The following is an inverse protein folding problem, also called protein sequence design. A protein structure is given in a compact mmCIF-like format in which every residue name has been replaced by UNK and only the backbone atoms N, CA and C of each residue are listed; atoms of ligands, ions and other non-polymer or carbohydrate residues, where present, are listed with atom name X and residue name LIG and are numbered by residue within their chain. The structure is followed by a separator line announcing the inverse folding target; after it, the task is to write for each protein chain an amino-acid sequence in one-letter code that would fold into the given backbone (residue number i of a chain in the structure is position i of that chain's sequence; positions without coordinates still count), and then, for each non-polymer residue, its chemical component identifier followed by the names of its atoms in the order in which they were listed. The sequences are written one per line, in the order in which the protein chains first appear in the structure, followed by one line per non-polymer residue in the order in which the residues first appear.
data_IF_344792849209
#
_entry.id   IF_344792849209
#
_cell.length_a   1.000
_cell.length_b   1.000
_cell.length_c   1.000
_cell.angle_alpha   90.00
_cell.angle_beta   90.00
_cell.angle_gamma   90.00
#
_symmetry.space_group_name_H-M   'P 1'
#
loop_
_entity.id
_entity.type
_entity.pdbx_description
1 polymer ?
#
# COMPACT_ATOMS: atom_id res chain seq x y z
N UNK A 1 18.21 -14.21 26.97
CA UNK A 1 17.02 -13.72 25.90
C UNK A 1 17.25 -11.91 25.81
N UNK A 2 17.84 -11.64 24.65
CA UNK A 2 17.65 -10.25 24.64
C UNK A 2 16.99 -9.54 24.71
N UNK A 3 17.02 -8.51 25.40
CA UNK A 3 15.76 -7.23 25.46
C UNK A 3 15.45 -6.77 24.15
N UNK A 4 13.71 -6.73 24.16
CA UNK A 4 13.62 -6.06 22.70
C UNK A 4 14.05 -4.72 22.46
N UNK A 5 14.82 -4.21 21.47
CA UNK A 5 15.34 -2.49 21.26
C UNK A 5 14.36 -2.37 20.57
N UNK A 6 13.83 -1.07 21.78
CA UNK A 6 12.79 -0.35 21.90
C UNK A 6 12.99 0.98 20.50
N UNK A 7 12.17 0.73 19.18
CA UNK A 7 12.41 1.43 18.35
C UNK A 7 12.10 2.89 18.92
N UNK A 8 12.91 3.81 18.64
CA UNK A 8 13.03 5.49 18.45
C UNK A 8 11.77 5.61 18.25
N UNK A 9 10.45 6.40 18.94
CA UNK A 9 9.22 6.99 17.92
C UNK A 9 9.36 8.17 17.96
N UNK A 10 9.37 8.29 16.77
CA UNK A 10 9.05 9.24 16.12
C UNK A 10 8.11 10.06 16.60
N UNK A 11 8.51 11.78 16.98
CA UNK A 11 7.86 12.35 18.06
C UNK A 11 6.71 13.19 16.73
N UNK A 12 5.04 12.62 17.39
CA UNK A 12 4.35 13.18 16.37
C UNK A 12 3.65 14.46 16.45
N UNK A 13 4.29 15.50 15.68
CA UNK A 13 3.74 16.83 16.06
C UNK A 13 2.06 17.52 16.33
N UNK A 14 1.88 17.97 17.10
CA UNK A 14 0.71 18.20 17.52
C UNK A 14 0.79 19.71 17.62
N UNK A 15 -0.67 20.38 17.43
CA UNK A 15 -1.08 21.84 17.38
C UNK A 15 -0.63 22.19 18.95
N UNK A 16 -1.40 23.56 19.16
CA UNK A 16 -1.38 23.84 20.62
C UNK A 16 -2.69 23.66 21.32
N UNK A 17 -3.67 23.14 20.33
CA UNK A 17 -5.05 22.29 21.09
C UNK A 17 -4.91 20.69 21.39
N UNK A 18 -3.34 19.81 20.75
CA UNK A 18 -3.02 19.11 21.12
C UNK A 18 -3.44 17.88 20.22
N UNK A 19 -4.21 18.48 18.66
CA UNK A 19 -4.47 17.74 17.81
C UNK A 19 -3.35 17.55 16.83
N UNK A 20 -3.53 16.19 16.51
CA UNK A 20 -2.15 15.89 15.28
C UNK A 20 -2.02 16.16 13.95
N UNK A 21 -1.11 17.25 13.86
CA UNK A 21 -0.71 17.48 12.64
C UNK A 21 -0.49 16.65 11.90
N UNK A 22 -1.29 16.47 10.29
CA UNK A 22 -0.89 15.73 9.51
C UNK A 22 -0.04 16.45 7.95
N UNK A 23 0.83 15.90 6.81
CA UNK A 23 0.34 14.35 7.30
C UNK A 23 1.61 13.93 7.99
N UNK A 24 1.58 12.73 9.05
CA UNK A 24 2.66 12.03 9.62
C UNK A 24 3.62 11.58 9.49
N UNK A 25 4.88 12.08 8.67
CA UNK A 25 5.88 10.80 8.04
C UNK A 25 6.69 10.03 8.94
N UNK A 26 6.35 8.63 8.49
CA UNK A 26 6.78 7.86 9.02
C UNK A 26 7.89 6.71 7.98
N UNK A 27 9.15 7.34 7.93
CA UNK A 27 10.01 6.88 6.63
C UNK A 27 9.45 6.47 5.39
N UNK A 28 9.00 5.27 5.20
CA UNK A 28 8.68 4.90 3.57
C UNK A 28 6.66 4.74 3.82
N UNK A 29 6.12 5.31 4.37
CA UNK A 29 4.39 5.63 5.15
C UNK A 29 4.53 7.00 5.60
N UNK A 30 3.36 8.18 4.75
CA UNK A 30 2.82 9.17 5.34
C UNK A 30 1.49 9.03 5.50
N UNK A 31 0.73 9.16 6.80
CA UNK A 31 -0.28 9.31 6.85
C UNK A 31 -1.02 10.75 6.82
N UNK A 32 -2.26 10.48 6.26
CA UNK A 32 -2.75 11.41 5.44
C UNK A 32 -3.61 11.42 6.27
N UNK A 33 -4.69 10.59 7.45
CA UNK A 33 -5.53 10.75 7.92
C UNK A 33 -5.86 9.83 9.13
N UNK A 34 -6.27 10.02 9.93
CA UNK A 34 -6.22 8.69 11.22
C UNK A 34 -7.67 7.84 11.28
N UNK A 35 -8.60 8.68 10.44
CA UNK A 35 -10.00 8.25 10.32
C UNK A 35 -11.09 8.27 11.63
N UNK A 36 -12.04 7.83 11.57
CA UNK A 36 -12.51 7.47 13.40
C UNK A 36 -12.70 5.96 13.55
N UNK A 37 -12.83 6.08 14.47
CA UNK A 37 -12.68 4.42 15.37
C UNK A 37 -14.42 4.12 14.81
N UNK A 38 -14.77 3.05 14.45
CA UNK A 38 -16.25 2.37 14.95
C UNK A 38 -16.20 1.49 16.40
N UNK A 39 -17.63 1.70 16.46
CA UNK A 39 -17.41 0.55 17.71
C UNK A 39 -18.85 -0.84 17.56
N UNK A 40 -18.57 -0.74 16.25
CA UNK A 40 -18.99 -1.73 15.72
C UNK A 40 -17.73 -2.84 15.65
N UNK A 41 -18.52 -4.22 16.08
CA UNK A 41 -17.42 -5.35 16.04
C UNK A 41 -16.89 -5.88 14.82
N UNK A 42 -17.35 -5.69 14.02
CA UNK A 42 -16.92 -5.72 12.69
C UNK A 42 -15.64 -4.95 12.46
N UNK A 43 -15.25 -3.73 12.83
CA UNK A 43 -14.18 -2.64 12.55
C UNK A 43 -12.91 -2.57 13.73
N UNK A 44 -13.19 -3.91 14.51
CA UNK A 44 -11.99 -4.17 15.68
C UNK A 44 -11.85 -5.66 16.09
N UNK A 45 -10.69 -5.97 16.93
CA UNK A 45 -10.53 -7.38 16.70
C UNK A 45 -9.66 -7.01 18.53
N UNK A 46 -9.37 -8.18 19.19
CA UNK A 46 -8.50 -8.03 20.45
C UNK A 46 -7.00 -6.89 20.20
N UNK A 47 -6.40 -7.48 19.04
CA UNK A 47 -5.63 -6.36 18.55
C UNK A 47 -5.18 -5.51 17.97
N UNK A 48 -6.60 -5.37 16.66
CA UNK A 48 -6.42 -4.49 15.80
C UNK A 48 -7.86 -3.57 15.67
N UNK A 49 -7.56 -2.08 15.53
CA UNK A 49 -8.72 -1.10 15.28
C UNK A 49 -8.33 -1.27 13.87
N UNK A 50 -9.52 -1.01 12.89
CA UNK A 50 -10.04 -0.32 11.48
C UNK A 50 -10.54 1.10 11.14
N UNK A 51 -9.90 2.18 11.68
CA UNK A 51 -10.92 3.47 11.48
C UNK A 51 -11.56 3.92 10.58
N UNK A 52 -13.18 4.00 10.45
CA UNK A 52 -13.07 4.56 9.01
C UNK A 52 -12.92 5.81 8.24
N UNK A 53 -12.39 5.62 6.88
CA UNK A 53 -11.75 7.02 6.31
C UNK A 53 -10.17 7.06 7.22
N UNK A 54 -9.37 5.98 7.60
CA UNK A 54 -8.17 6.10 7.74
C UNK A 54 -7.47 6.23 6.04
N UNK A 55 -6.39 6.80 5.73
CA UNK A 55 -5.96 7.12 4.77
C UNK A 55 -4.60 7.55 4.88
N UNK A 56 -3.44 6.82 3.98
CA UNK A 56 -2.09 6.82 4.17
C UNK A 56 -1.20 6.68 2.68
N UNK A 57 -0.34 7.27 2.91
CA UNK A 57 0.45 6.74 1.46
C UNK A 57 1.99 5.70 1.69
N UNK A 58 2.23 5.20 0.89
CA UNK A 58 3.10 4.15 0.98
C UNK A 58 3.85 3.59 0.01
N UNK A 59 5.26 4.54 -0.35
CA UNK A 59 5.96 4.10 -1.23
C UNK A 59 6.54 2.97 -1.64
N UNK A 60 6.22 2.35 -3.25
CA UNK A 60 6.51 0.60 -4.18
C UNK A 60 6.41 1.02 -5.09
N UNK A 61 7.14 0.51 -5.61
CA UNK A 61 7.14 0.11 -7.28
C UNK A 61 5.76 0.11 -7.89
N UNK A 62 5.74 1.11 -8.56
CA UNK A 62 4.29 0.99 -9.52
C UNK A 62 3.74 -0.20 -9.44
N UNK A 63 2.45 -0.41 -10.18
CA UNK A 63 2.27 -1.24 -10.65
C UNK A 63 1.56 -1.40 -12.27
N UNK A 64 1.80 0.30 -12.56
CA UNK A 64 1.71 0.66 -13.83
C UNK A 64 2.92 0.52 -14.58
N UNK A 65 4.11 0.84 -14.27
CA UNK A 65 5.17 0.42 -14.55
C UNK A 65 6.63 0.34 -13.47
N UNK A 66 7.00 -0.70 -13.49
CA UNK A 66 7.58 -1.56 -13.18
C UNK A 66 9.30 -1.01 -12.70
N UNK A 67 9.61 0.00 -13.19
CA UNK A 67 10.46 0.53 -13.49
C UNK A 67 10.38 2.41 -12.63
N UNK A 68 9.27 2.48 -12.37
CA UNK A 68 9.43 3.52 -11.68
C UNK A 68 8.49 3.10 -9.83
N UNK A 69 8.91 4.41 -8.94
CA UNK A 69 8.10 3.89 -7.98
C UNK A 69 6.63 5.35 -7.99
N UNK A 70 5.93 4.61 -6.99
CA UNK A 70 4.52 5.37 -6.54
C UNK A 70 4.35 5.44 -5.43
N UNK A 71 3.44 6.34 -4.91
CA UNK A 71 2.82 6.76 -3.24
C UNK A 71 1.70 5.53 -3.60
N UNK A 72 1.32 5.04 -3.05
CA UNK A 72 0.11 4.09 -3.02
C UNK A 72 -0.63 4.45 -2.18
N UNK A 73 -2.22 5.02 -2.31
CA UNK A 73 -3.00 5.50 -1.31
C UNK A 73 -3.89 4.35 -0.95
N UNK A 74 -3.40 4.27 0.81
CA UNK A 74 -4.19 3.03 1.69
C UNK A 74 -5.66 3.50 2.02
N UNK A 75 -6.45 3.34 1.85
CA UNK A 75 -7.70 3.59 3.01
C UNK A 75 -8.38 2.32 3.20
N UNK A 76 -9.40 2.74 4.12
CA UNK A 76 -10.00 2.05 4.82
C UNK A 76 -11.51 2.32 5.00
N UNK A 77 -12.46 2.09 4.02
CA UNK A 77 -13.57 2.39 3.98
C UNK A 77 -14.68 1.50 4.41
N UNK A 78 -16.36 2.07 4.92
CA UNK A 78 -17.03 1.19 5.84
C UNK A 78 -18.08 0.96 4.22
N UNK A 79 -17.91 -0.34 3.78
CA UNK A 79 -18.61 -1.06 3.03
C UNK A 79 -19.73 -2.09 3.40
N UNK A 80 -20.91 -2.42 3.57
CA UNK A 80 -21.99 -2.98 3.93
C UNK A 80 -21.94 -3.42 5.86
N UNK A 81 -21.08 -2.31 6.35
CA UNK A 81 -20.99 -2.23 7.87
C UNK A 81 -20.01 -2.90 8.12
N UNK A 82 -18.98 -3.27 7.27
CA UNK A 82 -17.44 -3.99 7.32
C UNK A 82 -15.95 -3.10 6.75
N UNK A 83 -15.13 -3.22 7.67
CA UNK A 83 -14.44 -2.62 6.98
C UNK A 83 -13.93 -2.96 5.26
N UNK A 84 -13.49 -2.12 4.60
CA UNK A 84 -12.86 -2.66 3.26
C UNK A 84 -11.35 -1.76 3.05
N UNK A 85 -10.54 -2.96 2.78
CA UNK A 85 -8.99 -2.02 2.54
C UNK A 85 -8.77 -2.10 0.98
N UNK A 86 -8.61 -0.39 0.91
CA UNK A 86 -8.40 0.18 -0.83
C UNK A 86 -6.90 0.00 -0.64
N UNK A 87 -6.43 -0.34 -1.99
CA UNK A 87 -5.13 0.36 -2.21
C UNK A 87 -5.07 0.92 -3.33
N UNK A 88 -4.64 2.01 -3.85
CA UNK A 88 -4.91 2.44 -5.03
C UNK A 88 -3.14 2.77 -5.95
N UNK A 89 -3.13 2.24 -6.74
CA UNK A 89 -2.05 2.81 -7.41
C UNK A 89 -2.63 4.29 -8.49
N UNK A 90 -1.76 6.32 -7.21
CA UNK A 90 -1.67 7.15 -8.15
C UNK A 90 -2.31 7.17 -9.76
N UNK A 91 -0.88 6.41 -10.54
CA UNK A 91 -1.13 6.50 -11.81
C UNK A 91 -2.47 5.38 -12.28
N UNK A 92 -3.11 5.00 -11.59
CA UNK A 92 -3.98 3.90 -12.29
C UNK A 92 -5.18 3.79 -10.99
N UNK A 93 -6.37 4.87 -10.86
CA UNK A 93 -7.25 5.41 -10.35
C UNK A 93 -8.30 4.27 -10.75
N UNK A 94 -8.66 3.30 -11.44
CA UNK A 94 -9.42 2.78 -12.29
C UNK A 94 -9.54 1.41 -11.69
N UNK A 95 -8.34 0.78 -11.48
CA UNK A 95 -8.14 -0.53 -10.85
C UNK A 95 -7.15 -0.76 -9.56
N UNK A 96 -8.01 0.20 -8.26
CA UNK A 96 -7.88 0.17 -7.25
C UNK A 96 -8.39 -1.06 -6.75
N UNK A 97 -7.53 -1.86 -5.49
CA UNK A 97 -7.67 -2.67 -5.42
C UNK A 97 -8.43 -2.72 -3.87
N UNK A 98 -9.78 -3.87 -3.72
CA UNK A 98 -10.78 -3.97 -2.41
C UNK A 98 -10.65 -5.31 -2.09
N UNK A 99 -10.12 -5.04 -0.87
CA UNK A 99 -10.05 -6.40 -0.57
C UNK A 99 -10.57 -6.48 1.21
N UNK A 100 -11.16 -7.35 2.23
CA UNK A 100 -11.06 -7.59 3.29
C UNK A 100 -10.13 -7.87 4.47
N UNK A 101 -8.62 -7.70 3.54
CA UNK A 101 -7.64 -6.98 4.67
C UNK A 101 -6.44 -6.44 4.06
N UNK A 102 -5.82 -5.63 4.74
CA UNK A 102 -5.07 -4.90 4.57
C UNK A 102 -3.90 -6.17 3.70
N UNK A 103 -3.42 -7.73 4.09
CA UNK A 103 -2.73 -8.46 3.61
C UNK A 103 -2.89 -8.38 1.96
N UNK A 104 -4.12 -9.04 1.90
CA UNK A 104 -5.08 -9.26 0.75
C UNK A 104 -4.84 -8.57 0.02
N UNK A 105 -5.28 -6.91 -0.25
CA UNK A 105 -4.86 -5.96 -0.87
C UNK A 105 -3.89 -5.78 -1.23
N UNK A 106 -2.44 -5.80 -0.93
CA UNK A 106 -1.18 -5.57 -0.67
C UNK A 106 -0.97 -7.18 -1.58
N UNK A 107 -1.27 -8.10 -1.38
CA UNK A 107 -1.03 -8.82 -2.17
C UNK A 107 -1.37 -9.15 -3.41
N UNK A 108 -2.68 -9.21 -3.59
CA UNK A 108 -2.58 -8.82 -5.01
C UNK A 108 -2.17 -7.30 -5.93
N UNK A 109 -1.61 -6.40 -5.14
CA UNK A 109 -0.62 -5.54 -5.81
C UNK A 109 0.40 -5.81 -6.46
N UNK A 110 1.42 -6.47 -5.25
CA UNK A 110 2.68 -7.58 -5.50
C UNK A 110 2.25 -8.69 -6.41
N UNK A 111 1.06 -9.78 -6.56
CA UNK A 111 0.97 -10.09 -7.66
C UNK A 111 0.67 -9.20 -9.02
N UNK A 112 0.15 -8.32 -9.09
CA UNK A 112 0.44 -7.35 -10.55
C UNK A 112 1.88 -6.97 -10.64
N UNK A 113 2.65 -6.45 -10.00
CA UNK A 113 3.71 -5.83 -10.16
C UNK A 113 4.85 -7.40 -10.84
N UNK A 114 4.71 -8.27 -9.91
CA UNK A 114 4.99 -9.45 -10.24
C UNK A 114 4.77 -10.24 -11.57
N UNK A 115 3.93 -10.11 -12.12
CA UNK A 115 3.12 -10.13 -13.31
C UNK A 115 3.72 -9.99 -14.61
N UNK A 116 4.22 -8.24 -14.60
CA UNK A 116 4.83 -7.09 -15.19
C UNK A 116 6.15 -7.85 -15.33
N UNK A 117 7.14 -7.85 -14.37
CA UNK A 117 8.54 -8.55 -14.02
C UNK A 117 8.76 -9.55 -15.06
N UNK A 118 7.76 -10.81 -14.95
CA UNK A 118 7.40 -11.81 -15.60
C UNK A 118 7.72 -11.67 -16.98
N UNK A 119 6.26 -11.05 -16.92
CA UNK A 119 6.43 -10.16 -18.54
C UNK A 119 7.87 -9.47 -19.25
N UNK A 120 8.36 -9.24 -18.24
CA UNK A 120 9.26 -7.94 -19.27
C UNK A 120 10.46 -8.89 -19.47
N UNK A 121 10.44 -9.92 -18.53
CA UNK A 121 12.22 -10.61 -18.44
C UNK A 121 12.03 -11.43 -19.59
N UNK A 122 10.93 -12.73 -19.98
CA UNK A 122 10.58 -12.70 -21.14
C UNK A 122 10.97 -12.29 -22.12
N UNK A 123 9.98 -10.77 -22.58
CA UNK A 123 10.90 -9.80 -23.73
C UNK A 123 12.16 -10.11 -23.86
N UNK A 124 13.13 -9.39 -23.17
CA UNK A 124 14.40 -9.11 -22.97
C UNK A 124 15.07 -10.97 -22.97
N UNK A 125 14.13 -12.13 -22.71
CA UNK A 125 15.28 -12.88 -23.32
C UNK A 125 14.97 -13.73 -24.47
N UNK A 126 14.15 -12.92 -25.58
CA UNK A 126 14.30 -13.14 -27.09
C UNK A 126 15.14 -12.21 -27.66
N UNK A 127 16.68 -12.89 -27.73
CA UNK A 127 17.75 -12.26 -28.15
C UNK A 127 17.96 -13.79 -29.05
N UNK A 128 17.48 -14.20 -30.54
CA UNK A 128 17.42 -15.24 -31.08
C UNK A 128 18.91 -14.85 -31.81
N UNK A 129 19.99 -16.00 -32.01
CA UNK A 129 20.99 -15.62 -33.10
C UNK A 129 20.36 -15.50 -34.47
N UNK A 130 20.91 -14.23 -35.36
CA UNK A 130 20.22 -13.73 -36.67
C UNK A 130 20.50 -15.37 -37.24
N UNK A 131 19.45 -15.82 -38.50
CA UNK A 131 19.40 -16.75 -39.15
C UNK A 131 19.73 -16.11 -40.35
N UNK A 132 20.68 -15.26 -40.48
CA UNK A 132 20.61 -14.85 -42.00
C UNK A 132 20.86 -16.09 -42.98
N UNK A 133 20.28 -16.06 -43.65
CA UNK A 133 20.05 -17.30 -45.04
C UNK A 133 20.37 -16.75 -46.17
N UNK A 134 21.76 -16.41 -46.59
CA UNK A 134 21.64 -15.64 -48.32
C UNK A 134 22.42 -16.78 -48.73
N UNK A 135 21.61 -17.17 -50.22
CA UNK A 135 21.97 -17.64 -51.44
C UNK A 135 23.03 -18.48 -51.45
#
# INVERSE_FOLDING_TARGET
MPAPKRRKSNEIRRDPTGKVIFPIELGVLTIDSLGTISLKKSFHTEKYIWPVGYRSRREYTSSVDINKRCEYICEIQDVDDKPVFVVTDPDDLQNSVHANSASSAWKQILDRINLKKSAEVKRNSVSGPGICSTH
#
